data_IF_156983336527
#
_entry.id   IF_156983336527
#
_cell.length_a   1.000
_cell.length_b   1.000
_cell.length_c   1.000
_cell.angle_alpha   90.00
_cell.angle_beta   90.00
_cell.angle_gamma   90.00
#
_symmetry.space_group_name_H-M   'P 1'
#
loop_
_entity.id
_entity.type
_entity.pdbx_description
1 polymer ?
#
# COMPACT_ATOMS: atom_id res chain seq x y z
N UNK A 1 -11.24 -9.37 5.51
CA UNK A 1 -10.77 -8.25 5.69
C UNK A 1 -10.65 -7.58 4.69
N UNK A 2 -10.50 -5.76 4.92
CA UNK A 2 -10.45 -4.83 3.61
C UNK A 2 -9.32 -5.73 2.65
N UNK A 3 -8.17 -6.85 2.31
CA UNK A 3 -7.41 -7.35 1.81
C UNK A 3 -8.14 -8.42 1.01
N UNK A 4 -9.39 -8.39 1.52
CA UNK A 4 -10.16 -9.54 0.26
C UNK A 4 -11.05 -8.93 -0.37
N UNK A 5 -11.25 -7.85 -0.56
CA UNK A 5 -11.78 -7.26 -1.52
C UNK A 5 -11.05 -6.87 -3.09
N UNK A 6 -11.25 -7.74 -3.96
CA UNK A 6 -10.52 -8.14 -4.83
C UNK A 6 -11.16 -6.58 -5.78
N UNK A 7 -12.55 -6.43 -6.28
CA UNK A 7 -13.04 -5.12 -6.58
C UNK A 7 -12.07 -3.63 -5.89
N UNK A 8 -12.20 -3.21 -5.13
CA UNK A 8 -11.15 -2.34 -4.60
C UNK A 8 -9.72 -2.20 -5.08
N UNK A 9 -9.33 -3.59 -5.17
CA UNK A 9 -7.49 -3.74 -5.48
C UNK A 9 -7.18 -3.02 -7.16
N UNK A 10 -8.55 -4.14 -7.97
CA UNK A 10 -9.00 -3.75 -9.27
C UNK A 10 -8.97 -2.72 -9.51
N UNK A 11 -9.96 -1.39 -8.73
CA UNK A 11 -9.97 -0.20 -9.37
C UNK A 11 -8.44 0.22 -8.92
N UNK A 12 -8.14 0.42 -8.19
CA UNK A 12 -6.38 1.36 -7.70
C UNK A 12 -5.63 0.42 -8.81
N UNK A 13 -5.43 -0.72 -9.09
CA UNK A 13 -4.68 -1.14 -10.23
C UNK A 13 -4.85 -0.34 -11.46
N UNK A 14 -6.05 -0.40 -11.81
CA UNK A 14 -6.08 -0.04 -13.63
C UNK A 14 -6.22 1.62 -13.05
N UNK A 15 -6.41 2.28 -12.52
CA UNK A 15 -6.10 3.83 -11.80
C UNK A 15 -4.18 4.17 -11.71
N UNK A 16 -3.17 3.47 -11.95
CA UNK A 16 -2.30 3.33 -11.43
C UNK A 16 -1.43 3.34 -11.31
N UNK A 17 -2.13 2.54 -9.78
CA UNK A 17 -1.58 2.70 -8.36
C UNK A 17 -0.97 1.43 -8.41
N UNK A 18 0.29 1.41 -8.08
CA UNK A 18 1.41 -0.24 -7.86
C UNK A 18 1.38 -0.55 -6.30
N UNK A 19 1.38 -2.23 -5.67
CA UNK A 19 1.25 -1.81 -4.51
C UNK A 19 2.47 -1.99 -3.80
N UNK A 20 3.17 -1.61 -3.07
CA UNK A 20 4.66 -1.32 -2.68
C UNK A 20 4.77 -1.65 -1.20
N UNK A 21 3.76 -2.46 -0.68
CA UNK A 21 4.27 -2.71 0.82
C UNK A 21 3.13 -3.76 1.15
N UNK A 22 2.87 -4.63 1.74
CA UNK A 22 1.99 -4.99 2.87
C UNK A 22 2.30 -5.76 4.18
N UNK A 23 1.92 -5.22 5.18
CA UNK A 23 1.84 -5.12 6.63
C UNK A 23 0.98 -6.19 7.56
N UNK A 24 1.15 -6.94 8.08
CA UNK A 24 0.44 -8.08 8.26
C UNK A 24 0.48 -7.82 10.17
N UNK A 25 -0.54 -7.86 10.35
CA UNK A 25 -0.84 -7.87 12.23
C UNK A 25 -0.39 -5.91 12.65
N UNK A 26 -1.04 -5.31 12.26
CA UNK A 26 -0.97 -4.35 12.38
C UNK A 26 -2.04 -3.69 13.76
N UNK A 27 -1.40 -3.04 14.53
CA UNK A 27 -2.60 -3.13 15.63
C UNK A 27 -3.42 -2.34 15.55
N UNK A 28 -4.92 -2.20 15.76
CA UNK A 28 -5.74 -0.84 15.51
C UNK A 28 -6.76 -1.07 16.27
N UNK A 29 -6.45 -0.28 17.25
CA UNK A 29 -6.82 -0.83 18.86
C UNK A 29 -6.50 -2.54 19.27
N UNK A 30 -8.06 -2.81 19.35
CA UNK A 30 -8.11 -4.01 19.96
C UNK A 30 -8.29 -4.90 18.71
N UNK A 31 -7.83 -4.88 17.49
CA UNK A 31 -7.80 -5.38 16.47
C UNK A 31 -6.68 -5.23 15.66
N UNK A 32 -6.20 -7.02 15.39
CA UNK A 32 -4.68 -7.08 14.07
C UNK A 32 -5.24 -7.01 12.77
N UNK A 33 -4.61 -6.18 11.78
CA UNK A 33 -5.25 -5.80 10.62
C UNK A 33 -4.40 -5.77 9.55
N UNK A 34 -4.33 -6.50 8.34
CA UNK A 34 -3.26 -6.35 7.45
C UNK A 34 -3.41 -5.13 6.21
N UNK A 35 -2.42 -4.27 6.17
CA UNK A 35 -2.60 -3.03 5.81
C UNK A 35 -1.73 -3.42 4.57
N UNK A 36 -2.75 -2.96 2.66
CA UNK A 36 -1.58 -2.87 2.12
C UNK A 36 -1.47 -1.37 1.43
N UNK A 37 0.00 -0.58 1.16
CA UNK A 37 0.32 0.34 1.03
C UNK A 37 0.35 0.29 -0.70
N UNK A 38 -0.73 1.02 -1.00
CA UNK A 38 -0.58 1.01 -2.74
C UNK A 38 0.30 2.40 -3.08
N UNK A 39 0.71 2.68 -4.19
CA UNK A 39 1.29 4.19 -4.62
C UNK A 39 1.66 4.30 -5.89
N UNK A 40 0.77 5.90 -6.12
CA UNK A 40 0.62 6.03 -7.63
C UNK A 40 1.52 7.16 -7.92
N UNK A 41 2.63 6.97 -8.66
CA UNK A 41 3.77 8.17 -8.85
C UNK A 41 3.26 9.10 -9.54
N UNK A 42 3.57 10.39 -9.02
CA UNK A 42 3.12 11.51 -10.36
C UNK A 42 4.36 12.04 -10.33
N UNK A 43 4.52 12.41 -11.59
CA UNK A 43 5.44 13.56 -12.54
C UNK A 43 6.69 13.10 -12.31
N UNK A 44 7.39 11.67 -13.03
CA UNK A 44 8.56 11.22 -12.80
C UNK A 44 9.38 11.11 -11.30
N UNK A 45 8.24 10.93 -11.24
CA UNK A 45 8.70 10.16 -9.26
C UNK A 45 8.71 9.07 -9.36
N UNK A 46 9.50 8.35 -8.50
CA UNK A 46 9.64 7.06 -8.47
C UNK A 46 9.23 5.62 -7.28
N UNK A 47 8.87 4.80 -6.71
CA UNK A 47 8.58 4.16 -5.70
C UNK A 47 9.56 4.03 -4.93
N UNK A 48 11.17 3.43 -5.67
CA UNK A 48 12.20 4.00 -4.61
C UNK A 48 12.52 5.59 -4.10
N UNK A 49 11.73 6.72 -4.50
CA UNK A 49 12.44 7.55 -4.08
C UNK A 49 11.24 8.35 -3.31
N UNK A 50 10.06 7.39 -3.34
CA UNK A 50 9.06 7.52 -1.83
C UNK A 50 9.33 6.64 -0.57
N UNK A 51 10.28 5.53 -1.25
CA UNK A 51 10.86 4.43 0.40
C UNK A 51 11.80 5.28 0.90
N UNK A 52 13.14 6.08 0.35
CA UNK A 52 13.61 6.97 0.86
C UNK A 52 13.13 7.91 1.50
N UNK A 53 11.69 8.46 1.44
CA UNK A 53 11.25 9.40 2.52
C UNK A 53 10.43 8.56 3.57
N UNK A 54 9.82 7.25 3.46
CA UNK A 54 9.10 6.89 4.05
C UNK A 54 9.84 5.20 4.24
N UNK A 55 10.20 5.32 5.86
CA UNK A 55 10.75 4.30 6.48
C UNK A 55 10.14 2.98 6.44
N UNK A 56 8.87 3.14 6.99
CA UNK A 56 7.62 2.52 7.37
C UNK A 56 7.42 1.66 6.27
N UNK A 57 7.37 2.00 4.77
CA UNK A 57 6.79 0.73 3.73
C UNK A 57 8.14 0.21 3.28
N UNK A 58 9.40 0.33 3.16
CA UNK A 58 10.54 -0.23 3.08
C UNK A 58 10.37 -2.06 3.40
N UNK A 59 9.49 -2.35 3.91
CA UNK A 59 9.20 -3.84 4.36
C UNK A 59 8.59 -4.21 3.50
#
# INVERSE_FOLDING_TARGET
MVTDNLRAKRFWESQGFAKVCERRGVAMGLKKNTIITMIKTLSGTTIPQYLELVERDRT
#
